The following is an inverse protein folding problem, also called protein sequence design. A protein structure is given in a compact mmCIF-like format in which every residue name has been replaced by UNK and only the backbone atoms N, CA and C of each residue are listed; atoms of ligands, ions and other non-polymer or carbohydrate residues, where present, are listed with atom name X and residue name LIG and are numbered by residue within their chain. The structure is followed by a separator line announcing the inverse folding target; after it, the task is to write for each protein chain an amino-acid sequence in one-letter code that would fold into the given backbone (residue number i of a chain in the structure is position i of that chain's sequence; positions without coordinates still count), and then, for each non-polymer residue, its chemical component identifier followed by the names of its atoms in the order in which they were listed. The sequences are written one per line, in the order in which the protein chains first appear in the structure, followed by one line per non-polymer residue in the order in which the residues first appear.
data_IF_428750231381
#
_entry.id   IF_428750231381
#
_cell.length_a   1.000
_cell.length_b   1.000
_cell.length_c   1.000
_cell.angle_alpha   90.00
_cell.angle_beta   90.00
_cell.angle_gamma   90.00
#
_symmetry.space_group_name_H-M   'P 1'
#
loop_
_entity.id
_entity.type
_entity.pdbx_description
1 polymer ?
#
# COMPACT_ATOMS: atom_id res chain seq x y z
N UNK A 1 7.07 20.07 -28.66
CA UNK A 1 7.49 18.58 -27.69
C UNK A 1 7.35 19.06 -26.21
N UNK A 2 5.81 19.11 -25.64
CA UNK A 2 6.16 19.74 -24.61
C UNK A 2 6.77 18.31 -23.30
N UNK A 3 7.11 19.59 -22.83
CA UNK A 3 8.36 19.23 -22.05
C UNK A 3 7.48 19.12 -20.70
N UNK A 4 7.50 17.42 -20.49
CA UNK A 4 6.67 16.93 -19.40
C UNK A 4 6.96 17.25 -17.89
N UNK A 5 7.05 18.37 -17.11
CA UNK A 5 7.88 18.53 -15.71
C UNK A 5 7.48 17.71 -14.95
N UNK A 6 8.95 17.61 -14.33
CA UNK A 6 8.95 16.56 -13.04
C UNK A 6 8.20 17.21 -11.90
N UNK A 7 7.52 15.75 -11.16
CA UNK A 7 7.14 16.05 -9.90
C UNK A 7 7.29 17.32 -9.12
N UNK A 8 9.16 17.45 -9.11
CA UNK A 8 9.66 18.60 -8.40
C UNK A 8 9.70 19.86 -8.78
N UNK A 9 9.58 20.07 -10.26
CA UNK A 9 9.40 21.74 -10.82
C UNK A 9 7.39 21.73 -10.57
N UNK A 10 7.01 20.78 -10.76
CA UNK A 10 5.65 20.80 -10.35
C UNK A 10 5.29 21.30 -8.64
N UNK A 11 6.29 20.94 -7.90
CA UNK A 11 5.80 21.62 -6.35
C UNK A 11 6.24 22.65 -6.38
N UNK A 12 7.65 23.25 -6.81
CA UNK A 12 8.44 24.57 -6.78
C UNK A 12 7.24 25.81 -7.90
N UNK A 13 7.23 24.89 -8.77
CA UNK A 13 5.65 26.10 -9.65
C UNK A 13 4.75 26.45 -8.87
N UNK A 14 4.43 25.38 -8.03
CA UNK A 14 2.91 25.31 -7.23
C UNK A 14 3.04 26.29 -6.26
N UNK A 15 4.13 26.84 -5.68
CA UNK A 15 4.38 27.97 -4.71
C UNK A 15 3.56 29.56 -4.95
N UNK A 16 4.09 29.49 -6.76
CA UNK A 16 3.85 30.94 -7.14
C UNK A 16 2.52 30.49 -7.49
N UNK A 17 2.44 29.87 -8.07
CA UNK A 17 1.02 29.27 -8.85
C UNK A 17 0.28 28.03 -8.65
N UNK A 18 -0.70 28.12 -7.68
CA UNK A 18 -1.54 26.66 -6.61
C UNK A 18 -1.94 26.23 -7.73
N UNK A 19 -2.62 26.63 -9.00
CA UNK A 19 -2.96 25.99 -9.85
C UNK A 19 -2.34 24.74 -10.46
N UNK A 20 -1.08 24.88 -10.46
CA UNK A 20 0.47 23.60 -10.98
C UNK A 20 0.08 22.84 -10.03
N UNK A 21 -0.34 23.00 -8.66
CA UNK A 21 -0.81 21.28 -7.42
C UNK A 21 -1.57 20.21 -8.27
N UNK A 22 -2.12 20.91 -8.94
CA UNK A 22 -3.61 19.75 -9.80
C UNK A 22 -2.71 18.58 -10.75
N UNK A 23 -1.59 19.32 -11.18
CA UNK A 23 -1.20 18.22 -12.08
C UNK A 23 -0.21 16.75 -11.16
N UNK A 24 0.17 17.32 -9.96
CA UNK A 24 0.60 16.36 -8.74
C UNK A 24 -0.82 15.74 -8.39
N UNK A 25 -1.33 16.17 -8.00
CA UNK A 25 -2.83 15.24 -7.47
C UNK A 25 -3.43 14.45 -8.53
N UNK A 26 -3.16 15.04 -10.27
CA UNK A 26 -3.95 13.65 -11.00
C UNK A 26 -2.52 12.71 -11.55
N UNK A 27 -1.62 12.90 -11.11
CA UNK A 27 -0.40 11.86 -11.21
C UNK A 27 -0.34 10.52 -10.15
N UNK A 28 -0.43 11.29 -9.03
CA UNK A 28 -0.56 10.67 -7.59
C UNK A 28 -1.74 10.41 -6.94
N UNK A 29 -2.79 10.87 -7.09
CA UNK A 29 -4.30 10.46 -6.35
C UNK A 29 -4.50 8.91 -6.87
N UNK A 30 -4.91 8.53 -7.86
CA UNK A 30 -4.96 6.93 -8.25
C UNK A 30 -4.19 5.86 -7.30
N UNK A 31 -2.64 6.14 -7.53
CA UNK A 31 -1.77 5.07 -7.05
C UNK A 31 -1.91 4.85 -5.14
N UNK A 32 -2.40 6.70 -5.18
CA UNK A 32 -1.98 6.63 -3.72
C UNK A 32 -3.49 5.91 -2.88
N UNK A 33 -4.71 6.28 -3.97
CA UNK A 33 -6.47 5.95 -3.19
C UNK A 33 -6.13 4.43 -3.35
N UNK A 34 -5.25 3.24 -4.38
CA UNK A 34 -5.68 2.12 -4.75
C UNK A 34 -5.14 1.57 -3.31
N UNK A 35 -3.65 2.04 -2.78
CA UNK A 35 -2.31 1.80 -1.89
C UNK A 35 -3.15 1.94 -0.29
N UNK A 36 -4.28 3.05 0.24
CA UNK A 36 -5.01 3.17 0.87
C UNK A 36 -6.19 2.13 0.85
N UNK A 37 -6.75 2.06 -0.13
CA UNK A 37 -7.88 1.18 -0.26
C UNK A 37 -7.49 -0.19 -0.05
N UNK A 38 -6.22 -0.77 -0.20
CA UNK A 38 -6.12 -2.15 0.20
C UNK A 38 -5.54 -2.48 1.59
N UNK A 39 -5.32 -1.69 2.06
CA UNK A 39 -4.94 -1.28 3.82
C UNK A 39 -5.98 -0.90 4.39
N UNK A 40 -6.88 -0.32 4.52
CA UNK A 40 -7.95 0.81 5.16
C UNK A 40 -9.59 0.24 4.71
N UNK A 41 -9.84 -0.38 3.52
CA UNK A 41 -11.16 0.13 2.73
C UNK A 41 -11.39 1.20 2.25
N UNK A 42 -12.76 1.32 1.38
CA UNK A 42 -12.76 2.35 0.33
C UNK A 42 -12.87 3.52 0.94
N UNK A 43 -13.91 3.70 2.19
CA UNK A 43 -14.24 4.61 2.38
C UNK A 43 -13.52 5.57 3.25
N UNK A 44 -12.49 4.56 4.09
CA UNK A 44 -11.64 5.80 4.84
C UNK A 44 -10.01 5.99 3.95
N UNK A 45 -9.83 5.11 3.03
CA UNK A 45 -9.05 5.72 2.26
C UNK A 45 -9.66 6.92 1.54
N UNK A 46 -10.65 7.24 1.22
CA UNK A 46 -11.08 8.33 0.10
C UNK A 46 -10.80 9.55 1.30
N UNK A 47 -11.27 9.31 2.56
CA UNK A 47 -10.92 10.56 3.43
C UNK A 47 -9.77 10.80 3.52
N UNK A 48 -8.41 9.53 3.72
CA UNK A 48 -7.05 10.03 3.79
C UNK A 48 -6.71 10.57 2.56
N UNK A 49 -6.72 9.88 1.83
CA UNK A 49 -6.29 10.24 0.03
C UNK A 49 -6.41 12.16 0.19
N UNK A 50 -7.59 12.28 0.50
CA UNK A 50 -8.04 13.62 0.34
C UNK A 50 -7.38 14.57 1.27
N UNK A 51 -7.48 14.16 2.77
CA UNK A 51 -6.76 14.79 3.54
C UNK A 51 -5.14 14.48 3.43
N UNK A 52 -4.48 13.45 3.00
CA UNK A 52 -3.26 13.87 2.39
C UNK A 52 -2.89 14.74 1.58
N UNK A 53 -3.92 14.97 -0.01
CA UNK A 53 -3.27 16.34 -0.49
C UNK A 53 -3.78 17.49 -0.31
N UNK A 54 -4.51 17.61 0.50
CA UNK A 54 -4.79 18.93 1.23
C UNK A 54 -4.01 19.22 2.65
N UNK A 55 -2.99 18.11 2.87
CA UNK A 55 -2.16 18.57 3.74
C UNK A 55 -0.77 19.26 3.00
N UNK A 56 -0.65 18.27 1.97
CA UNK A 56 0.93 18.36 0.66
C UNK A 56 0.68 19.71 0.72
N UNK A 57 -0.83 20.32 0.25
CA UNK A 57 -0.82 21.56 -0.57
C UNK A 57 -0.96 22.82 0.33
N UNK A 58 -1.17 22.39 1.85
CA UNK A 58 -0.87 23.49 2.30
C UNK A 58 0.31 23.69 2.70
N UNK A 59 1.37 22.67 2.71
CA UNK A 59 2.79 22.19 3.28
C UNK A 59 3.57 22.36 2.27
N UNK A 60 3.16 22.69 1.45
CA UNK A 60 3.83 22.68 -0.36
C UNK A 60 5.18 23.47 -0.13
N UNK A 61 5.18 24.69 0.58
CA UNK A 61 6.71 25.52 0.96
C UNK A 61 7.66 24.40 1.62
N UNK A 62 6.97 23.73 2.39
CA UNK A 62 8.36 23.06 3.18
C UNK A 62 8.95 21.60 2.64
N UNK A 63 7.92 21.32 1.47
CA UNK A 63 8.71 20.00 0.51
C UNK A 63 9.96 20.48 0.35
N UNK A 64 11.23 19.74 0.43
CA UNK A 64 12.47 19.05 0.71
C UNK A 64 12.74 18.18 -0.51
N UNK A 65 12.59 18.07 -1.27
CA UNK A 65 13.06 16.60 -2.23
C UNK A 65 13.98 16.37 -1.95
N UNK A 66 14.53 15.12 -1.99
CA UNK A 66 15.45 14.13 -1.64
C UNK A 66 15.63 13.13 -2.83
N UNK A 67 15.13 13.35 -3.98
CA UNK A 67 15.03 13.35 -4.93
C UNK A 67 13.84 13.48 -6.09
N UNK A 68 13.80 12.38 -7.33
CA UNK A 68 12.91 13.18 -8.63
C UNK A 68 10.96 12.87 -8.47
N UNK A 69 10.72 12.58 -7.70
CA UNK A 69 9.66 12.00 -7.13
C UNK A 69 9.13 12.56 -5.80
N UNK A 70 7.75 13.18 -5.77
CA UNK A 70 6.88 13.75 -4.67
C UNK A 70 6.72 12.41 -3.62
N UNK A 71 6.53 11.36 -4.41
CA UNK A 71 5.77 9.91 -3.96
C UNK A 71 6.24 9.76 -2.64
N UNK A 72 7.28 9.68 -1.97
CA UNK A 72 7.93 9.26 -0.81
C UNK A 72 7.37 10.39 -0.01
N UNK A 73 6.99 11.49 -0.48
CA UNK A 73 6.62 12.72 0.85
C UNK A 73 4.98 12.45 1.24
N UNK A 74 4.05 12.22 -0.16
CA UNK A 74 3.04 11.98 -0.01
C UNK A 74 2.44 10.93 0.78
N UNK A 75 3.14 9.71 0.54
CA UNK A 75 3.00 8.19 1.51
C UNK A 75 4.00 8.71 2.79
N UNK A 76 4.44 9.57 2.91
CA UNK A 76 5.13 10.07 4.38
C UNK A 76 3.79 10.39 4.86
N UNK A 77 2.94 11.71 4.34
CA UNK A 77 1.61 12.11 5.12
C UNK A 77 0.45 11.05 5.27
N UNK A 78 0.26 10.26 3.79
CA UNK A 78 -0.68 8.98 4.13
C UNK A 78 -0.47 8.37 5.00
N UNK A 79 0.80 7.70 5.30
CA UNK A 79 1.41 6.88 6.82
C UNK A 79 0.97 7.39 7.69
N UNK A 80 1.40 8.71 8.12
CA UNK A 80 1.05 9.16 9.14
C UNK A 80 -0.51 9.30 9.90
N UNK A 81 -1.65 9.52 9.00
CA UNK A 81 -2.85 9.34 9.07
C UNK A 81 -3.44 8.46 9.51
N UNK A 82 -3.12 7.09 8.38
CA UNK A 82 -3.12 5.96 8.57
C UNK A 82 -2.97 5.33 10.47
N UNK A 83 -2.02 6.09 10.65
CA UNK A 83 -1.79 5.24 12.51
C UNK A 83 -2.62 5.64 13.30
N UNK A 84 -3.34 6.98 12.50
CA UNK A 84 -4.10 7.18 13.51
C UNK A 84 -5.47 6.43 13.68
N UNK A 85 -5.47 5.41 12.49
CA UNK A 85 -6.84 4.55 12.22
C UNK A 85 -6.55 2.89 12.06
N UNK A 86 -4.95 2.75 12.92
CA UNK A 86 -4.67 1.62 13.17
C UNK A 86 -5.17 0.15 13.53
N UNK A 87 -6.39 0.48 14.37
CA UNK A 87 -7.46 -0.94 14.58
C UNK A 87 -8.02 -0.76 13.58
N UNK A 88 -8.62 0.27 12.47
CA UNK A 88 -9.64 -0.21 11.84
C UNK A 88 -8.81 -1.05 10.40
N UNK A 89 -7.65 -0.64 10.44
CA UNK A 89 -6.63 -1.45 9.60
C UNK A 89 -6.39 -2.67 10.04
N UNK A 90 -6.31 -3.21 11.05
CA UNK A 90 -6.02 -4.00 11.86
C UNK A 90 -7.31 -5.05 11.28
N UNK A 91 -8.68 -4.38 11.59
CA UNK A 91 -10.05 -5.11 11.17
C UNK A 91 -10.15 -5.54 9.82
N UNK A 92 -9.60 -4.60 8.76
CA UNK A 92 -9.56 -4.51 7.34
C UNK A 92 -8.51 -6.44 7.07
N UNK A 93 -7.36 -6.17 7.72
CA UNK A 93 -6.80 -7.58 7.47
C UNK A 93 -7.00 -8.33 7.93
N UNK A 94 -8.34 -8.60 9.08
CA UNK A 94 -9.05 -9.70 9.74
C UNK A 94 -10.37 -9.78 8.87
N UNK A 95 -10.86 -8.86 8.01
CA UNK A 95 -11.88 -9.32 6.98
C UNK A 95 -11.40 -10.05 5.98
N UNK A 96 -10.08 -10.11 5.77
CA UNK A 96 -9.63 -10.58 4.38
C UNK A 96 -9.22 -11.81 4.55
N UNK A 97 -8.76 -12.17 5.52
CA UNK A 97 -8.89 -13.62 6.37
C UNK A 97 -9.83 -14.63 6.19
N UNK A 98 -11.46 -13.78 6.78
CA UNK A 98 -12.42 -14.25 6.60
C UNK A 98 -13.38 -14.52 5.63
N UNK A 99 -13.36 -13.24 4.64
CA UNK A 99 -13.86 -13.48 3.12
C UNK A 99 -12.81 -13.81 1.83
N UNK A 100 -11.70 -13.84 2.04
CA UNK A 100 -10.78 -14.30 0.95
C UNK A 100 -11.10 -12.89 -0.40
N UNK A 101 -11.32 -11.93 -0.27
CA UNK A 101 -11.20 -10.92 -0.84
C UNK A 101 -10.29 -9.97 -0.48
N UNK A 102 -9.08 -10.13 -1.12
CA UNK A 102 -8.54 -8.68 -0.91
C UNK A 102 -9.01 -7.39 -2.03
N UNK A 103 -9.36 -6.06 -1.50
CA UNK A 103 -9.44 -4.90 -2.78
C UNK A 103 -9.13 -5.28 -3.97
N UNK A 104 -9.64 -5.42 -5.15
CA UNK A 104 -8.74 -5.41 -6.67
C UNK A 104 -7.15 -5.20 -6.34
N UNK A 105 -6.52 -6.04 -7.02
CA UNK A 105 -5.79 -5.40 -7.22
C UNK A 105 -6.11 -4.69 -8.95
N UNK A 106 -6.04 -3.60 -9.24
CA UNK A 106 -6.95 -3.03 -10.10
C UNK A 106 -6.13 -3.87 -11.52
N UNK A 107 -7.30 -4.73 -11.70
CA UNK A 107 -7.51 -5.66 -13.08
C UNK A 107 -8.15 -4.50 -14.34
N UNK A 108 -7.85 -2.73 -14.17
CA UNK A 108 -8.50 -2.17 -14.92
C UNK A 108 -8.05 -2.54 -16.71
N UNK A 109 -6.98 -3.03 -16.54
CA UNK A 109 -6.13 -3.34 -17.90
C UNK A 109 -6.21 -5.39 -18.25
N UNK A 110 -6.28 -5.80 -16.94
CA UNK A 110 -5.87 -7.52 -17.35
C UNK A 110 -6.96 -8.10 -17.01
N UNK A 111 -8.37 -7.90 -16.66
CA UNK A 111 -9.29 -8.38 -15.75
C UNK A 111 -10.36 -8.78 -17.04
N UNK A 112 -10.03 -8.34 -18.60
CA UNK A 112 -11.17 -8.99 -19.79
C UNK A 112 -10.97 -10.62 -19.52
N UNK A 113 -10.49 -11.17 -18.97
CA UNK A 113 -9.92 -12.49 -20.02
C UNK A 113 -9.23 -13.03 -18.51
N UNK A 114 -9.46 -13.25 -17.27
CA UNK A 114 -9.21 -13.75 -15.99
C UNK A 114 -10.21 -14.85 -15.66
N UNK A 115 -9.50 -16.15 -15.85
CA UNK A 115 -10.17 -17.45 -15.65
C UNK A 115 -10.86 -17.61 -14.13
N UNK A 116 -11.77 -18.26 -13.88
CA UNK A 116 -12.18 -18.55 -12.59
C UNK A 116 -11.55 -18.90 -11.57
N UNK A 117 -10.70 -20.21 -12.00
CA UNK A 117 -9.71 -20.35 -11.18
C UNK A 117 -8.31 -19.54 -10.76
N UNK A 118 -8.01 -18.70 -11.50
CA UNK A 118 -6.97 -17.32 -11.09
C UNK A 118 -7.82 -16.63 -10.02
N UNK A 119 -8.80 -16.39 -10.23
CA UNK A 119 -10.15 -15.92 -9.21
C UNK A 119 -9.86 -16.47 -7.90
N UNK A 120 -10.19 -17.88 -7.94
CA UNK A 120 -10.10 -18.60 -6.84
C UNK A 120 -8.91 -18.72 -6.49
N UNK A 121 -7.77 -19.04 -6.97
CA UNK A 121 -6.49 -19.02 -6.03
C UNK A 121 -6.27 -17.46 -5.87
N UNK A 122 -6.56 -16.03 -6.20
CA UNK A 122 -6.35 -15.07 -5.59
C UNK A 122 -7.03 -15.21 -4.50
N UNK A 123 -8.30 -15.63 -4.21
CA UNK A 123 -9.08 -15.64 -3.35
C UNK A 123 -8.42 -16.70 -1.93
N UNK A 124 -7.97 -17.46 -2.49
CA UNK A 124 -7.07 -18.57 -1.54
C UNK A 124 -5.68 -18.19 -0.58
N UNK A 125 -5.37 -17.06 -1.59
CA UNK A 125 -4.22 -16.47 -1.30
C UNK A 125 -4.03 -15.54 -0.19
N UNK A 126 -5.07 -14.56 -0.56
CA UNK A 126 -5.66 -13.74 0.12
C UNK A 126 -6.23 -14.22 1.49
N UNK A 127 -6.82 -14.71 1.55
CA UNK A 127 -7.32 -15.33 3.28
C UNK A 127 -5.87 -15.69 3.52
N UNK A 128 -4.73 -16.69 3.07
CA UNK A 128 -3.94 -17.09 3.56
C UNK A 128 -2.79 -16.15 4.46
N UNK A 129 -2.88 -14.76 3.27
CA UNK A 129 -1.70 -13.79 3.76
C UNK A 129 -2.77 -12.63 5.07
N UNK A 130 -4.05 -12.30 4.90
CA UNK A 130 -4.78 -11.53 6.00
C UNK A 130 -4.42 -11.79 7.35
N UNK A 131 -4.49 -12.64 7.82
CA UNK A 131 -4.00 -13.42 8.92
C UNK A 131 -2.45 -12.95 9.17
N UNK A 132 -1.71 -13.32 8.87
CA UNK A 132 0.19 -13.20 8.28
C UNK A 132 0.21 -11.54 8.72
N UNK A 133 -0.36 -10.64 7.67
CA UNK A 133 -0.01 -9.58 7.77
C UNK A 133 -0.80 -8.79 9.19
N UNK A 134 -1.96 -9.49 9.82
CA UNK A 134 -2.22 -8.75 10.80
C UNK A 134 -1.49 -9.31 12.43
N UNK A 135 -0.76 -9.88 11.62
CA UNK A 135 0.26 -10.40 13.01
C UNK A 135 1.70 -9.62 13.17
N UNK A 136 1.77 -8.69 11.61
CA UNK A 136 2.88 -8.27 11.39
C UNK A 136 3.37 -7.65 12.56
N UNK A 137 4.27 -7.01 13.32
CA UNK A 137 5.06 -5.99 13.73
C UNK A 137 4.30 -5.06 12.48
N UNK A 138 3.92 -3.56 13.33
CA UNK A 138 3.60 -2.71 12.31
C UNK A 138 4.50 -1.86 11.26
N UNK A 139 5.97 -1.92 12.31
CA UNK A 139 6.82 -1.39 11.30
C UNK A 139 7.13 -2.01 9.93
N UNK A 140 7.14 -3.37 10.15
CA UNK A 140 7.72 -4.60 9.25
C UNK A 140 6.49 -4.59 8.66
N UNK A 141 5.00 -4.68 8.66
CA UNK A 141 4.44 -4.81 7.77
C UNK A 141 4.09 -3.44 6.79
N UNK A 142 4.55 -2.17 7.54
CA UNK A 142 4.44 -0.90 6.51
C UNK A 142 5.68 -0.68 5.75
N UNK A 143 6.84 -1.31 5.59
CA UNK A 143 8.30 -1.80 4.77
C UNK A 143 7.23 -2.65 3.59
N UNK A 144 6.95 -3.80 4.22
CA UNK A 144 6.51 -4.71 3.46
C UNK A 144 5.83 -4.56 2.33
N UNK A 145 4.68 -3.82 2.58
CA UNK A 145 3.24 -3.26 1.38
C UNK A 145 3.78 -2.01 0.94
N UNK A 146 4.71 -0.97 1.69
CA UNK A 146 5.63 -0.05 0.63
C UNK A 146 6.26 -0.74 -0.44
N UNK A 147 7.02 -1.78 -0.09
CA UNK A 147 7.76 -2.23 -0.81
C UNK A 147 6.92 -3.19 -1.98
N UNK A 148 6.10 -3.80 -1.62
CA UNK A 148 4.90 -4.50 -2.15
C UNK A 148 4.23 -4.17 -3.26
N UNK A 149 3.16 -2.80 -2.31
CA UNK A 149 2.42 -2.43 -3.18
C UNK A 149 2.10 -0.76 -3.72
N UNK A 150 3.23 -0.41 -3.23
CA UNK A 150 3.49 1.34 -3.91
C UNK A 150 4.81 1.15 -4.48
N UNK A 151 5.55 -0.01 -4.93
CA UNK A 151 6.52 -0.51 -5.69
C UNK A 151 7.97 1.02 -4.76
N UNK A 152 8.21 0.95 -3.95
CA UNK A 152 9.19 1.84 -3.33
C UNK A 152 10.16 1.05 -3.68
N UNK A 153 11.86 1.92 -4.05
CA UNK A 153 12.77 1.46 -3.79
C UNK A 153 13.34 1.14 -2.14
N UNK A 154 13.95 0.82 -1.55
CA UNK A 154 14.11 0.76 -0.12
C UNK A 154 15.19 2.67 0.05
N UNK A 155 15.75 3.49 -0.53
CA UNK A 155 15.56 4.64 -0.44
C UNK A 155 14.32 5.22 -0.01
N UNK A 156 13.43 5.12 -0.62
CA UNK A 156 12.16 5.85 -0.70
C UNK A 156 11.18 5.26 0.75
N UNK A 157 11.32 4.02 0.83
CA UNK A 157 10.93 3.82 2.07
C UNK A 157 11.25 4.18 3.48
N UNK A 158 12.64 4.28 3.31
CA UNK A 158 13.66 4.94 4.17
C UNK A 158 13.10 6.67 4.72
N UNK A 159 13.11 7.28 3.29
CA UNK A 159 12.37 8.54 3.35
C UNK A 159 11.11 8.47 3.99
N UNK A 160 10.34 7.91 2.86
CA UNK A 160 8.60 7.66 3.54
C UNK A 160 8.49 7.81 5.07
N UNK A 161 9.15 6.69 5.44
CA UNK A 161 8.81 6.33 6.99
C UNK A 161 9.91 6.91 8.18
N UNK A 162 10.75 7.56 7.40
CA UNK A 162 12.12 8.15 8.19
C UNK A 162 13.10 7.70 8.98
N UNK A 163 13.32 6.11 8.75
CA UNK A 163 13.98 5.34 8.92
C UNK A 163 15.38 5.29 8.32
N UNK A 164 16.57 4.65 9.07
CA UNK A 164 17.66 4.29 8.03
C UNK A 164 17.39 3.18 6.82
N UNK A 165 17.62 3.02 6.04
CA UNK A 165 18.34 1.81 4.68
C UNK A 165 18.18 0.94 5.49
N UNK A 166 19.31 0.41 6.47
CA UNK A 166 19.52 -0.62 7.08
C UNK A 166 18.29 -1.40 8.15
N UNK A 167 17.57 -0.05 8.78
CA UNK A 167 16.37 -0.99 9.12
C UNK A 167 15.35 -0.87 8.13
N UNK A 168 15.12 -0.43 6.85
CA UNK A 168 14.28 -1.35 5.62
C UNK A 168 14.42 -2.48 5.44
N UNK A 169 16.10 -2.62 5.12
CA UNK A 169 16.41 -4.21 4.60
C UNK A 169 15.96 -4.64 6.12
N UNK A 170 16.10 -5.04 7.20
CA UNK A 170 16.01 -5.42 8.61
C UNK A 170 14.60 -6.46 8.59
N UNK A 171 13.77 -5.15 8.40
CA UNK A 171 12.27 -5.03 8.31
C UNK A 171 11.82 -6.09 7.22
N UNK A 172 12.08 -5.84 6.35
CA UNK A 172 11.66 -7.04 5.14
C UNK A 172 11.88 -7.78 5.18
N UNK A 173 13.22 -8.25 5.70
CA UNK A 173 13.69 -9.69 5.51
C UNK A 173 12.71 -10.52 6.71
N UNK A 174 12.54 -9.52 8.05
CA UNK A 174 11.83 -10.21 8.75
C UNK A 174 10.18 -10.52 8.80
N UNK A 175 9.92 -9.78 7.70
CA UNK A 175 7.97 -9.27 7.02
C UNK A 175 8.28 -10.34 6.17
N UNK A 176 9.40 -10.92 5.44
CA UNK A 176 9.59 -12.16 4.35
C UNK A 176 9.47 -13.15 5.13
N UNK A 177 10.42 -13.18 6.20
CA UNK A 177 10.99 -14.66 6.71
C UNK A 177 9.25 -14.82 7.41
N UNK A 178 8.49 -13.99 8.06
CA UNK A 178 6.78 -14.64 8.78
C UNK A 178 5.99 -14.96 7.86
N UNK A 179 5.33 -14.48 6.88
CA UNK A 179 5.62 -14.95 4.73
C UNK A 179 5.61 -15.98 5.02
N UNK A 180 6.47 -16.79 4.79
CA UNK A 180 7.21 -18.10 4.40
C UNK A 180 6.77 -18.82 5.63
N UNK A 181 6.99 -18.87 6.78
CA UNK A 181 6.68 -19.47 7.65
C UNK A 181 5.84 -20.03 8.02
N UNK A 182 4.75 -18.79 7.73
CA UNK A 182 3.17 -18.88 8.18
C UNK A 182 2.47 -19.93 6.27
N UNK A 183 3.29 -19.60 6.05
CA UNK A 183 2.80 -20.03 4.17
C UNK A 183 2.85 -22.14 4.53
N UNK A 184 3.93 -22.20 5.09
CA UNK A 184 4.58 -23.31 5.43
C UNK A 184 3.68 -24.65 6.95
N UNK A 185 3.28 -23.66 7.02
CA UNK A 185 2.02 -24.26 8.53
C UNK A 185 1.08 -24.74 8.72
N UNK A 186 0.12 -24.30 7.44
CA UNK A 186 -0.83 -24.57 7.25
C UNK A 186 -0.92 -26.02 6.00
N UNK A 187 -0.63 -27.34 7.06
CA UNK A 187 -0.87 -29.13 6.03
C UNK A 187 -2.34 -28.66 5.56
N UNK A 188 -2.33 -28.88 4.37
CA UNK A 188 -4.03 -29.72 3.72
C UNK A 188 -4.20 -30.16 4.33
N UNK A 189 -5.80 -29.81 5.11
CA UNK A 189 -6.21 -31.00 5.95
C UNK A 189 -7.08 -32.19 4.74
N UNK A 190 -6.46 -33.27 4.70
CA UNK A 190 -6.78 -33.98 4.04
C UNK A 190 -8.11 -34.40 4.55
N UNK A 191 -9.54 -34.23 3.68
CA UNK A 191 -10.37 -34.50 3.46
C UNK A 191 -10.91 -36.37 3.73
N UNK A 192 -10.92 -36.17 5.20
CA UNK A 192 -10.83 -37.44 5.03
C UNK A 192 -12.66 -38.13 4.89
N UNK A 193 -12.62 -38.88 3.45
CA UNK A 193 -13.51 -39.28 2.63
C UNK A 193 -13.85 -40.63 3.96
N UNK A 194 -14.94 -40.07 4.83
CA UNK A 194 -15.80 -41.45 5.32
C UNK A 194 -16.50 -42.13 4.37
N UNK A 195 -16.63 -43.05 4.07
CA UNK A 195 -17.05 -43.95 3.45
C UNK A 195 -17.39 -45.14 4.58
N UNK A 196 -18.58 -45.04 4.66
CA UNK A 196 -19.00 -46.57 5.45
C UNK A 196 -20.70 -46.39 5.24
N UNK A 197 -21.63 -47.01 4.94
CA UNK A 197 -21.55 -48.70 4.87
C UNK A 197 -22.83 -48.91 5.19
#
# INVERSE_FOLDING_TARGET
MDDVLTDRELMERSIVSPASFAEVFDRHHGELYHYLRRRAGPSLAADIAAETFLTAFARRDRYRPDGQSVRPWLYGIAHNLLRKHSRSERRQWLAYARHGEMPDVDHSAADAFGSADSRADATAAAARIGPILAGLPAGDRDVLLLYAWADMSYADIASTLQIPVGTVRSRLNRARRQLRGGTELQPMNPVIGGSRG
#
